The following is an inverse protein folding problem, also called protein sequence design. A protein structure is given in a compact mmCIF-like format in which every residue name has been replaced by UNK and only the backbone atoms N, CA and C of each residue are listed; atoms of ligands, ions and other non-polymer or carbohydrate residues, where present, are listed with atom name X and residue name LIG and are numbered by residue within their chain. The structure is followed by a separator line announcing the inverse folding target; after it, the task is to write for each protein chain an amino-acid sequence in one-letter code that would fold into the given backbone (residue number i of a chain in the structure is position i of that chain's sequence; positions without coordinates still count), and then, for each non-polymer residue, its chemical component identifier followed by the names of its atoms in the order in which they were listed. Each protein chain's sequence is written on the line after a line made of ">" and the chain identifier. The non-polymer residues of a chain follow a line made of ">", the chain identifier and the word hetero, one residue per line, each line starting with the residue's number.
data_IF_638506294412
#
_entry.id   IF_638506294412
#
_cell.length_a   1.000
_cell.length_b   1.000
_cell.length_c   1.000
_cell.angle_alpha   90.00
_cell.angle_beta   90.00
_cell.angle_gamma   90.00
#
_symmetry.space_group_name_H-M   'P 1'
#
loop_
_entity.id
_entity.type
_entity.pdbx_description
1 polymer ?
#
# COMPACT_ATOMS: atom_id res chain seq x y z
N UNK A 1 6.98 -2.28 -8.16
CA UNK A 1 6.47 -3.31 -8.39
C UNK A 1 5.40 -4.23 -8.92
N UNK A 2 5.75 -5.11 -9.31
CA UNK A 2 4.26 -6.06 -9.78
C UNK A 2 3.26 -6.49 -9.27
N UNK A 3 1.81 -6.63 -9.95
CA UNK A 3 0.86 -6.72 -8.89
C UNK A 3 0.88 -8.30 -8.43
N UNK A 4 1.47 -9.12 -8.70
CA UNK A 4 1.37 -10.36 -8.35
C UNK A 4 2.51 -9.93 -6.63
N UNK A 5 3.73 -9.20 -6.94
CA UNK A 5 4.46 -9.33 -5.78
C UNK A 5 3.52 -8.62 -4.59
N UNK A 6 2.56 -7.44 -4.85
CA UNK A 6 2.34 -6.78 -4.02
C UNK A 6 0.90 -7.70 -3.45
N UNK A 7 -0.17 -8.58 -3.91
CA UNK A 7 -0.81 -9.58 -4.00
C UNK A 7 -0.11 -10.20 -2.80
N UNK A 8 1.09 -11.01 -3.06
CA UNK A 8 2.10 -11.71 -2.18
C UNK A 8 2.06 -10.89 -1.11
N UNK A 9 2.85 -10.22 -0.85
CA UNK A 9 2.99 -9.16 0.23
C UNK A 9 1.83 -8.38 0.76
N UNK A 10 0.23 -8.12 0.06
CA UNK A 10 -0.90 -8.22 0.98
C UNK A 10 -1.01 -9.50 1.81
N UNK A 11 -0.87 -10.70 1.26
CA UNK A 11 -0.99 -11.96 1.99
C UNK A 11 -0.31 -12.62 2.92
N UNK A 12 0.97 -11.96 2.86
CA UNK A 12 2.06 -12.32 4.14
C UNK A 12 2.21 -10.75 5.26
N UNK A 13 1.29 -10.15 5.28
CA UNK A 13 1.01 -8.75 5.82
C UNK A 13 2.80 -7.99 5.95
N UNK A 14 3.23 -7.95 4.90
CA UNK A 14 4.57 -7.12 4.98
C UNK A 14 3.98 -5.77 5.17
N UNK A 15 5.53 -5.36 5.88
CA UNK A 15 5.81 -3.63 6.64
C UNK A 15 5.94 -3.06 5.34
N UNK A 16 5.69 -1.66 5.22
CA UNK A 16 6.27 -0.23 4.53
C UNK A 16 5.91 0.31 5.04
N UNK A 17 6.83 1.39 4.29
CA UNK A 17 6.83 3.09 5.39
C UNK A 17 6.07 3.56 4.02
N UNK A 18 4.89 4.40 4.23
CA UNK A 18 4.05 4.86 3.65
C UNK A 18 4.78 6.28 4.08
N UNK A 19 5.10 7.55 3.07
CA UNK A 19 5.21 9.14 2.76
C UNK A 19 4.13 10.07 2.35
N UNK A 20 3.77 10.57 3.55
CA UNK A 20 2.54 11.57 2.77
C UNK A 20 2.84 12.94 2.97
N UNK A 21 3.36 13.85 2.20
CA UNK A 21 3.02 15.51 2.39
C UNK A 21 4.29 15.49 3.52
N UNK A 22 5.23 14.64 3.40
CA UNK A 22 6.51 14.81 4.24
C UNK A 22 6.03 13.79 5.84
N UNK A 23 5.36 13.56 6.09
CA UNK A 23 4.95 12.21 7.21
C UNK A 23 5.12 11.28 6.58
N UNK A 24 5.77 10.24 7.52
CA UNK A 24 6.30 8.77 7.10
C UNK A 24 5.57 7.64 8.62
N UNK A 25 4.59 6.99 7.72
CA UNK A 25 4.18 5.86 8.83
C UNK A 25 4.36 4.33 8.28
N UNK A 26 4.74 3.95 9.52
CA UNK A 26 4.94 2.50 9.69
C UNK A 26 3.72 1.65 9.25
N UNK A 27 3.53 1.46 8.01
CA UNK A 27 2.20 0.64 7.70
C UNK A 27 1.79 -1.00 7.35
N UNK A 28 1.25 -2.03 8.04
CA UNK A 28 0.93 -3.04 7.56
C UNK A 28 -0.09 -2.96 6.07
N UNK A 29 0.83 -3.75 4.85
CA UNK A 29 -0.45 -3.94 3.83
C UNK A 29 -1.49 -4.99 4.20
N UNK A 30 -2.38 -4.38 3.99
CA UNK A 30 -4.05 -4.72 4.67
C UNK A 30 -4.52 -5.39 3.11
N UNK A 31 -4.25 -4.96 2.01
CA UNK A 31 -5.19 -5.43 0.63
C UNK A 31 -4.67 -5.01 -0.23
N UNK A 32 -4.88 -4.84 -1.50
CA UNK A 32 -4.49 -4.58 -2.92
C UNK A 32 -6.06 -3.74 -3.48
N UNK A 33 -6.51 -2.50 -3.84
CA UNK A 33 -7.75 -2.03 -4.15
C UNK A 33 -7.52 -1.98 -5.89
N UNK A 34 -8.00 -1.95 -6.68
CA UNK A 34 -8.45 -1.85 -7.72
C UNK A 34 -8.84 -1.18 -8.45
N UNK A 35 -8.75 -0.36 -9.32
CA UNK A 35 -9.70 1.00 -10.16
C UNK A 35 -9.52 1.01 -11.88
N UNK A 36 -10.14 0.88 -12.01
CA UNK A 36 -10.82 0.80 -13.81
C UNK A 36 -11.77 1.96 -14.17
N UNK A 37 -10.41 3.07 -14.74
CA UNK A 37 -11.11 4.09 -15.17
C UNK A 37 -10.47 4.78 -16.22
N UNK A 38 -11.04 5.57 -17.32
CA UNK A 38 -10.37 5.81 -18.61
C UNK A 38 -9.91 4.82 -19.15
N UNK A 39 -9.88 3.53 -19.25
CA UNK A 39 -9.71 2.28 -20.30
C UNK A 39 -8.53 1.70 -19.74
N UNK A 40 -8.20 2.20 -18.15
CA UNK A 40 -6.83 1.72 -17.85
C UNK A 40 -7.07 0.84 -16.48
N UNK A 41 -6.37 0.15 -15.81
CA UNK A 41 -6.45 -0.44 -14.91
C UNK A 41 -5.81 0.85 -13.94
N UNK A 42 -5.75 0.72 -12.57
CA UNK A 42 -4.94 1.36 -11.45
C UNK A 42 -4.98 0.46 -10.69
N UNK A 43 -3.84 0.28 -9.92
CA UNK A 43 -3.83 -0.23 -8.43
C UNK A 43 -3.19 0.80 -7.59
N UNK A 44 -3.27 0.19 -6.02
CA UNK A 44 -2.95 1.23 -4.72
C UNK A 44 -3.54 0.57 -3.72
N UNK A 45 -2.64 0.34 -2.44
CA UNK A 45 -2.10 -0.47 -1.37
C UNK A 45 -3.43 0.39 -0.46
N UNK A 46 -4.44 -1.04 0.18
CA UNK A 46 -4.84 -1.03 1.43
C UNK A 46 -3.75 -0.96 2.08
N UNK A 47 -3.58 0.05 3.43
CA UNK A 47 -2.22 0.32 4.63
C UNK A 47 -3.05 -0.08 5.93
N UNK A 48 -2.90 -0.99 7.17
CA UNK A 48 -3.32 -0.10 7.81
C UNK A 48 -1.80 0.39 8.64
N UNK A 49 -2.15 1.96 9.45
CA UNK A 49 -1.14 2.38 10.38
C UNK A 49 -0.93 1.45 11.71
N UNK A 50 0.01 1.27 11.97
CA UNK A 50 0.98 -0.30 13.03
C UNK A 50 0.30 1.41 14.27
N UNK A 51 0.62 2.70 14.29
CA UNK A 51 0.62 3.52 15.59
C UNK A 51 -0.98 4.05 15.89
N UNK A 52 -1.75 4.71 14.42
CA UNK A 52 -3.16 5.47 14.49
C UNK A 52 -4.19 4.33 14.81
N UNK A 53 -3.57 2.99 14.12
CA UNK A 53 -4.67 2.14 14.00
C UNK A 53 -5.73 2.45 12.83
N UNK A 54 -5.16 3.22 11.87
CA UNK A 54 -6.06 4.04 10.83
C UNK A 54 -5.99 3.01 9.19
N UNK A 55 -6.95 3.23 8.49
CA UNK A 55 -6.97 2.83 7.01
C UNK A 55 -6.29 3.81 6.21
N UNK A 56 -5.44 3.43 5.53
CA UNK A 56 -4.76 4.32 4.30
C UNK A 56 -5.04 4.08 2.73
N UNK A 57 -5.07 4.78 1.98
CA UNK A 57 -5.16 4.03 0.41
C UNK A 57 -4.22 5.06 0.34
N UNK A 58 -2.74 4.25 -0.30
CA UNK A 58 -1.78 4.40 -1.19
C UNK A 58 -1.64 4.33 -2.83
N UNK A 59 -1.06 5.05 -2.95
CA UNK A 59 -0.36 4.85 -4.41
C UNK A 59 0.90 3.58 -4.13
N UNK A 60 1.17 2.59 -5.21
CA UNK A 60 2.44 1.86 -4.78
C UNK A 60 3.94 2.97 -5.14
N UNK A 61 4.19 3.75 -5.75
CA UNK A 61 5.02 4.51 -5.43
C UNK A 61 5.69 5.52 -4.43
N UNK A 62 4.07 5.47 -3.22
CA UNK A 62 4.68 6.11 -2.09
C UNK A 62 5.19 5.36 -1.22
N UNK A 63 5.04 3.88 -1.29
CA UNK A 63 5.39 2.66 -0.36
C UNK A 63 6.45 2.62 -0.44
N UNK A 64 7.24 2.30 0.51
CA UNK A 64 8.73 1.72 0.36
C UNK A 64 8.97 0.30 1.61
N UNK A 65 9.26 -0.72 1.01
CA UNK A 65 9.05 -1.95 1.27
C UNK A 65 10.33 -1.91 2.67
N UNK A 66 10.03 -2.11 3.95
CA UNK A 66 11.19 -2.14 4.99
C UNK A 66 11.96 -3.44 4.57
N UNK A 67 13.11 -3.12 4.50
CA UNK A 67 14.22 -4.60 4.37
C UNK A 67 14.64 -4.77 6.33
#
# INVERSE_FOLDING_TARGET
>A
MKLEEVTKAAEQGAVVLHTHMGITSRCRISGVVSRFAKGAWTYSLELTDLKANSVIIAALEDCEVER
#
